data_IF_839945213685
#
_entry.id   IF_839945213685
#
_cell.length_a   1.000
_cell.length_b   1.000
_cell.length_c   1.000
_cell.angle_alpha   90.00
_cell.angle_beta   90.00
_cell.angle_gamma   90.00
#
_symmetry.space_group_name_H-M   'P 1'
#
loop_
_entity.id
_entity.type
_entity.pdbx_description
1 polymer ?
#
# COMPACT_ATOMS: atom_id res chain seq x y z
N UNK A 1 7.21 16.84 -11.56
CA UNK A 1 6.20 16.53 -10.00
C UNK A 1 5.89 15.04 -10.14
N UNK A 2 6.28 14.70 -8.99
CA UNK A 2 6.12 13.08 -8.74
C UNK A 2 4.89 12.89 -9.09
N UNK A 3 4.41 11.59 -9.42
CA UNK A 3 3.14 10.79 -9.04
C UNK A 3 3.35 10.63 -7.60
N UNK A 4 1.81 10.61 -6.95
CA UNK A 4 1.75 10.08 -5.64
C UNK A 4 0.80 9.13 -5.95
N UNK A 5 1.41 7.90 -4.75
CA UNK A 5 0.03 6.93 -4.63
C UNK A 5 0.04 6.44 -3.19
N UNK A 6 -1.00 6.47 -2.61
CA UNK A 6 -1.14 6.44 -1.41
C UNK A 6 -1.89 5.16 -0.75
N UNK A 7 -1.14 4.58 0.32
CA UNK A 7 -1.71 3.08 0.59
C UNK A 7 -2.72 3.26 2.37
N UNK A 8 -3.45 3.51 2.09
CA UNK A 8 -4.49 3.39 3.10
C UNK A 8 -5.04 2.44 3.60
N UNK A 9 -5.81 2.05 5.51
CA UNK A 9 -6.42 1.33 5.44
C UNK A 9 -6.79 1.50 7.13
N UNK A 10 -7.74 1.60 7.53
CA UNK A 10 -8.35 1.42 9.19
C UNK A 10 -7.68 0.24 9.85
N UNK A 11 -8.05 -0.73 8.91
CA UNK A 11 -7.53 -2.17 9.94
C UNK A 11 -5.90 -1.98 9.74
N UNK A 12 -5.73 -2.74 10.89
CA UNK A 12 -4.27 -3.11 10.73
C UNK A 12 -3.91 -4.36 10.23
N UNK A 13 -3.07 -4.76 9.89
CA UNK A 13 -2.36 -6.06 9.13
C UNK A 13 -3.18 -6.72 7.57
N UNK A 14 -3.79 -5.79 6.86
CA UNK A 14 -4.77 -5.88 5.79
C UNK A 14 -3.01 -5.79 4.61
N UNK A 15 -1.83 -5.47 4.85
CA UNK A 15 -1.34 -5.54 3.59
C UNK A 15 -0.21 -3.96 3.24
N UNK A 16 -1.35 -2.87 3.80
CA UNK A 16 -0.31 -1.92 3.43
C UNK A 16 1.04 -1.40 2.89
N UNK A 17 2.07 -1.40 3.69
CA UNK A 17 3.15 -1.74 4.23
C UNK A 17 4.04 -2.83 3.08
N UNK A 18 3.55 -3.75 2.73
CA UNK A 18 3.47 -4.69 2.01
C UNK A 18 3.51 -4.73 0.39
N UNK A 19 2.22 -4.17 0.25
CA UNK A 19 2.45 -3.26 -1.44
C UNK A 19 2.88 -2.18 -1.57
N UNK A 20 3.14 -1.18 -0.42
CA UNK A 20 3.90 -0.11 -0.77
C UNK A 20 5.31 -0.50 -1.11
N UNK A 21 5.79 -1.66 -0.63
CA UNK A 21 7.33 -1.94 -0.96
C UNK A 21 7.43 -2.51 -1.89
N UNK A 22 6.06 -3.49 -2.41
CA UNK A 22 6.17 -4.06 -4.06
C UNK A 22 6.59 -3.33 -4.94
N UNK A 23 5.48 -1.88 -4.59
CA UNK A 23 5.21 -1.59 -5.80
C UNK A 23 6.76 -0.39 -5.90
N UNK A 24 7.16 0.17 -4.55
CA UNK A 24 8.70 0.92 -4.50
C UNK A 24 9.60 -0.13 -5.25
N UNK A 25 9.88 -1.71 -4.95
CA UNK A 25 10.64 -2.12 -5.84
C UNK A 25 10.64 -2.25 -6.86
N UNK A 26 9.29 -2.66 -7.78
CA UNK A 26 9.28 -2.86 -9.00
C UNK A 26 9.64 -1.45 -9.46
N UNK A 27 9.04 -0.54 -9.05
CA UNK A 27 9.16 0.50 -9.75
C UNK A 27 10.46 1.01 -10.10
N UNK A 28 11.19 1.07 -8.89
CA UNK A 28 12.87 0.86 -8.89
C UNK A 28 13.71 0.26 -9.76
N UNK A 29 13.24 -1.69 -10.15
CA UNK A 29 13.69 -2.27 -11.08
C UNK A 29 13.53 -1.55 -12.35
N UNK A 30 12.14 -0.68 -12.74
CA UNK A 30 12.10 -0.44 -13.95
C UNK A 30 12.85 1.16 -14.13
N UNK A 31 13.76 1.37 -13.52
CA UNK A 31 14.83 3.20 -13.47
C UNK A 31 13.52 4.39 -12.77
N UNK A 32 12.88 3.65 -12.64
CA UNK A 32 11.82 4.76 -11.69
C UNK A 32 12.08 5.52 -10.35
N UNK A 33 12.49 7.07 -10.43
CA UNK A 33 13.48 7.58 -9.49
C UNK A 33 12.18 7.25 -8.04
N UNK A 34 12.21 6.43 -7.20
CA UNK A 34 10.95 6.21 -6.17
C UNK A 34 11.70 6.51 -4.73
N UNK A 35 10.57 7.40 -4.28
CA UNK A 35 10.35 7.74 -2.66
C UNK A 35 9.43 6.67 -2.08
N UNK A 36 9.44 6.19 -0.93
CA UNK A 36 8.85 5.70 -0.23
C UNK A 36 8.37 6.37 1.02
N UNK A 37 7.72 6.77 1.25
CA UNK A 37 7.52 7.28 2.74
C UNK A 37 6.90 6.45 3.35
N UNK A 38 7.14 6.79 4.61
CA UNK A 38 6.71 5.47 5.68
C UNK A 38 5.83 6.89 6.76
N UNK A 39 4.49 6.92 7.20
CA UNK A 39 3.83 7.59 7.91
C UNK A 39 3.51 7.44 9.08
N UNK A 40 3.63 5.88 9.80
CA UNK A 40 3.75 4.94 10.50
C UNK A 40 4.80 5.44 11.69
N UNK A 41 4.72 6.49 12.14
CA UNK A 41 5.45 6.87 13.23
C UNK A 41 6.22 6.24 13.89
N UNK A 42 5.08 5.26 14.49
CA UNK A 42 5.41 4.23 16.19
C UNK A 42 5.67 2.50 15.33
N UNK A 43 5.18 2.73 14.44
CA UNK A 43 6.04 1.28 13.67
C UNK A 43 7.40 1.18 12.73
N UNK A 44 7.24 2.48 11.91
CA UNK A 44 7.53 2.45 10.80
C UNK A 44 8.20 1.30 10.35
N UNK A 45 7.24 0.65 9.84
CA UNK A 45 7.50 -0.78 9.70
C UNK A 45 8.26 -0.90 8.24
N UNK A 46 8.07 -0.21 7.42
CA UNK A 46 8.67 0.23 5.80
C UNK A 46 10.16 0.58 5.87
N UNK A 47 10.36 1.49 6.67
CA UNK A 47 11.60 0.91 7.15
C UNK A 47 12.74 0.67 7.63
N UNK A 48 12.03 0.04 8.36
CA UNK A 48 12.37 -1.02 9.33
C UNK A 48 13.06 -2.12 8.47
N UNK A 49 12.14 -2.53 7.48
CA UNK A 49 12.25 -3.64 6.32
C UNK A 49 13.29 -3.04 5.30
N UNK A 50 13.41 -1.95 4.80
CA UNK A 50 14.84 -1.30 3.98
C UNK A 50 15.86 -1.65 5.14
N UNK A 51 16.06 -1.31 6.05
CA UNK A 51 17.32 -1.53 6.81
C UNK A 51 17.70 -2.79 7.13
N UNK A 52 16.72 -3.69 7.34
CA UNK A 52 17.16 -5.23 6.93
C UNK A 52 17.58 -5.51 5.64
N UNK A 53 17.24 -5.36 4.55
CA UNK A 53 16.86 -5.35 3.13
C UNK A 53 19.05 -5.27 3.21
N UNK A 54 19.21 -3.60 3.62
CA UNK A 54 20.53 -3.45 3.68
C UNK A 54 21.64 -4.24 4.10
N UNK A 55 21.50 -4.38 5.29
CA UNK A 55 21.89 -5.44 6.41
C UNK A 55 22.40 -6.86 5.63
N UNK A 56 21.37 -7.48 5.05
CA UNK A 56 21.42 -8.71 4.29
C UNK A 56 22.60 -8.67 2.88
N UNK A 57 23.04 -7.04 2.43
CA UNK A 57 23.72 -6.98 1.39
C UNK A 57 22.86 -7.16 0.32
N UNK A 58 21.61 -6.89 0.18
CA UNK A 58 20.74 -6.95 -0.73
C UNK A 58 20.47 -5.33 -1.21
N UNK A 59 20.39 -4.74 -2.49
CA UNK A 59 20.60 -3.45 -2.78
C UNK A 59 18.82 -2.44 -2.49
N UNK A 60 19.31 -1.02 -2.28
CA UNK A 60 18.51 -0.41 -1.99
C UNK A 60 17.02 -0.62 -3.21
N UNK A 61 15.80 -0.39 -2.94
CA UNK A 61 14.90 -0.73 -3.81
C UNK A 61 14.37 0.87 -4.03
N UNK A 62 14.40 2.33 -3.32
CA UNK A 62 14.06 2.63 -3.11
C UNK A 62 15.02 4.52 -2.23
N UNK A 63 14.37 5.39 -2.19
CA UNK A 63 14.94 6.50 -0.58
C UNK A 63 13.49 6.14 0.02
N UNK A 64 13.92 5.17 1.20
CA UNK A 64 12.57 5.29 1.73
C UNK A 64 12.87 5.89 3.51
N UNK A 65 11.84 6.27 3.66
CA UNK A 65 12.50 7.46 4.94
C UNK A 65 11.33 7.67 5.57
N UNK A 66 10.66 7.80 6.98
CA UNK A 66 9.73 8.12 7.73
C UNK A 66 9.27 9.51 8.40
N UNK A 67 8.29 9.87 7.67
CA UNK A 67 8.12 11.61 7.76
C UNK A 67 6.28 11.59 9.00
N UNK A 68 6.28 12.19 9.77
CA UNK A 68 5.28 12.56 10.47
C UNK A 68 3.92 12.91 9.86
N UNK A 69 3.93 13.77 8.38
CA UNK A 69 2.66 13.97 7.66
C UNK A 69 3.13 13.66 6.11
N UNK A 70 1.89 13.59 5.50
CA UNK A 70 2.20 13.78 4.19
C UNK A 70 3.02 14.46 3.48
N UNK A 71 2.96 15.91 3.85
CA UNK A 71 2.90 17.32 3.26
C UNK A 71 4.57 17.43 3.37
N UNK A 72 5.44 16.91 4.42
CA UNK A 72 6.54 16.56 4.71
C UNK A 72 7.23 15.82 3.37
N UNK A 73 6.52 14.94 3.63
CA UNK A 73 6.95 14.01 2.40
C UNK A 73 6.64 14.08 0.79
N UNK A 74 5.82 15.10 0.80
CA UNK A 74 5.87 15.99 -0.55
C UNK A 74 7.19 16.80 -0.85
N UNK A 75 7.17 17.80 0.41
CA UNK A 75 8.10 18.60 0.43
C UNK A 75 9.36 18.11 0.13
N UNK A 76 9.76 16.69 0.18
CA UNK A 76 11.18 15.91 0.14
C UNK A 76 11.28 15.51 -0.85
N UNK A 77 10.13 15.32 -1.81
CA UNK A 77 10.10 14.22 -3.22
C UNK A 77 10.09 15.30 -4.37
N UNK A 78 10.91 16.61 -4.18
CA UNK A 78 11.11 17.20 -5.54
C UNK A 78 12.04 16.71 -7.17
N UNK A 79 13.19 15.69 -6.57
CA UNK A 79 13.82 14.83 -7.33
C UNK A 79 13.46 13.83 -7.90
N UNK A 80 11.87 12.64 -7.12
CA UNK A 80 11.46 11.90 -7.35
C UNK A 80 10.18 11.81 -8.15
N UNK A 81 10.47 10.89 -9.25
CA UNK A 81 9.14 10.39 -10.61
C UNK A 81 7.76 9.98 -9.30
N UNK A 82 7.85 8.72 -8.93
CA UNK A 82 7.00 8.24 -8.05
C UNK A 82 7.35 8.67 -6.68
N UNK A 83 6.04 9.20 -5.66
CA UNK A 83 6.27 8.88 -4.06
C UNK A 83 5.17 8.08 -3.98
N UNK A 84 5.66 7.17 -3.24
CA UNK A 84 4.36 6.02 -2.15
C UNK A 84 4.34 6.88 -1.07
N UNK A 85 3.61 6.97 -0.60
CA UNK A 85 2.72 7.44 0.84
C UNK A 85 2.42 5.66 1.54
N UNK A 86 2.93 5.25 2.02
CA UNK A 86 2.21 4.55 3.38
C UNK A 86 1.68 4.86 4.38
N UNK A 87 0.48 4.58 4.65
CA UNK A 87 -0.24 5.48 5.53
C UNK A 87 -0.29 4.52 6.97
N UNK A 88 -0.66 5.19 7.99
CA UNK A 88 -0.59 4.75 9.47
C UNK A 88 -1.88 3.87 9.59
N UNK A 89 -1.36 2.75 10.21
CA UNK A 89 -2.59 1.93 11.16
C UNK A 89 -3.44 2.84 11.52
N UNK A 90 -5.09 2.57 11.03
CA UNK A 90 -5.81 3.27 12.29
C UNK A 90 -5.98 4.91 12.19
N UNK A 91 -5.34 5.76 11.14
CA UNK A 91 -5.79 6.85 11.35
C UNK A 91 -6.49 7.50 10.30
N UNK A 92 -7.60 8.06 10.78
CA UNK A 92 -8.69 8.59 10.05
C UNK A 92 -8.15 10.21 9.65
N UNK A 93 -7.56 11.00 10.38
CA UNK A 93 -6.91 11.87 9.98
C UNK A 93 -5.85 12.08 8.54
N UNK A 94 -4.90 11.06 9.05
CA UNK A 94 -3.99 10.43 8.10
C UNK A 94 -4.21 10.00 6.95
N UNK A 95 -5.35 9.34 6.70
CA UNK A 95 -6.40 9.01 5.46
C UNK A 95 -6.70 9.84 4.95
N UNK A 96 -7.14 10.83 5.46
CA UNK A 96 -8.01 11.74 4.39
C UNK A 96 -6.84 13.08 3.92
N UNK A 97 -5.78 12.90 5.18
CA UNK A 97 -4.27 14.00 4.09
C UNK A 97 -3.82 13.43 2.96
N UNK A 98 -3.97 12.06 3.18
CA UNK A 98 -3.41 11.25 1.88
C UNK A 98 -3.85 11.54 1.06
N UNK A 99 -5.57 11.12 0.93
CA UNK A 99 -6.43 10.84 0.07
C UNK A 99 -6.56 12.53 -1.00
N UNK A 100 -6.65 13.19 -0.13
CA UNK A 100 -6.41 14.95 -0.54
C UNK A 100 -5.36 15.05 -1.77
N UNK A 101 -3.91 14.50 -1.40
CA UNK A 101 -2.95 14.69 -2.32
C UNK A 101 -2.32 13.40 -3.08
N UNK A 102 -3.23 12.56 -2.64
CA UNK A 102 -2.65 11.16 -3.87
C UNK A 102 -3.11 11.53 -5.21
N UNK A 103 -2.46 10.59 -6.11
CA UNK A 103 -3.22 10.50 -7.71
C UNK A 103 -3.82 9.25 -7.65
N UNK A 104 -3.89 8.26 -6.91
CA UNK A 104 -4.13 6.93 -6.76
C UNK A 104 -3.87 6.39 -5.28
N UNK A 105 -4.99 6.06 -4.95
CA UNK A 105 -5.44 5.68 -3.45
C UNK A 105 -5.45 3.84 -3.89
N UNK A 106 -4.79 4.05 -3.08
CA UNK A 106 -4.55 1.95 -3.20
C UNK A 106 -5.19 1.63 -1.45
N UNK A 107 -6.65 1.00 -1.21
CA UNK A 107 -6.50 0.17 0.09
C UNK A 107 -6.65 -1.51 -0.13
N UNK A 108 -5.58 -1.71 0.42
CA UNK A 108 -5.61 -3.08 0.91
C UNK A 108 -6.50 -3.61 1.39
N UNK A 109 -7.10 -5.36 1.14
CA UNK A 109 -8.48 -5.83 2.00
C UNK A 109 -8.16 -7.03 1.82
N UNK A 110 -9.01 -7.82 3.03
CA UNK A 110 -9.20 -9.44 2.74
C UNK A 110 -10.19 -9.42 2.14
N UNK A 111 -10.53 -11.01 1.83
CA UNK A 111 -11.72 -11.27 0.88
C UNK A 111 -12.94 -11.53 2.01
N UNK A 112 -13.00 -11.60 3.23
CA UNK A 112 -13.86 -11.79 4.30
C UNK A 112 -15.05 -10.44 4.50
N UNK A 113 -16.08 -10.34 4.58
CA UNK A 113 -17.02 -9.43 5.18
C UNK A 113 -16.47 -8.38 6.20
N UNK A 114 -15.88 -8.97 7.12
CA UNK A 114 -15.46 -8.45 8.07
C UNK A 114 -14.17 -7.28 7.90
N UNK A 115 -13.55 -7.48 6.51
CA UNK A 115 -12.51 -6.76 6.27
C UNK A 115 -13.10 -5.61 4.94
N UNK A 116 -13.83 -6.38 3.91
CA UNK A 116 -14.37 -5.62 2.68
C UNK A 116 -15.54 -4.38 3.12
N UNK A 117 -16.16 -4.83 4.23
CA UNK A 117 -17.73 -3.95 4.55
C UNK A 117 -16.58 -2.40 5.64
N UNK A 118 -16.07 -2.58 6.57
CA UNK A 118 -15.41 -1.45 6.91
C UNK A 118 -14.23 -0.52 5.30
N UNK A 119 -13.52 -1.18 4.66
CA UNK A 119 -13.19 -0.62 4.12
C UNK A 119 -13.69 -0.09 2.94
N UNK A 120 -14.92 -0.67 2.04
CA UNK A 120 -15.94 -0.11 1.59
C UNK A 120 -16.82 1.76 2.79
N UNK A 121 -16.87 1.24 3.73
CA UNK A 121 -17.08 2.03 4.41
C UNK A 121 -15.77 3.78 4.28
N UNK A 122 -14.53 3.12 4.35
CA UNK A 122 -13.59 4.31 4.50
C UNK A 122 -13.64 4.99 3.08
N UNK A 123 -13.66 4.10 1.77
CA UNK A 123 -13.63 4.91 0.74
C UNK A 123 -15.27 5.59 0.55
N UNK A 124 -16.47 5.00 0.68
CA UNK A 124 -17.52 6.16 1.09
C UNK A 124 -17.50 7.45 1.60
N UNK A 125 -16.68 7.58 2.57
CA UNK A 125 -16.42 8.34 3.72
C UNK A 125 -15.62 9.37 2.84
N UNK A 126 -14.69 9.30 2.08
CA UNK A 126 -13.62 9.86 1.19
C UNK A 126 -14.23 10.42 0.16
N UNK A 127 -14.88 9.65 -0.76
CA UNK A 127 -16.28 10.24 -1.62
C UNK A 127 -16.97 11.43 -1.17
N UNK A 128 -17.29 11.21 0.35
CA UNK A 128 -18.38 12.53 0.85
C UNK A 128 -17.79 13.55 1.04
N UNK A 129 -15.75 13.33 1.43
CA UNK A 129 -15.30 14.53 1.38
C UNK A 129 -14.86 15.00 -0.19
N UNK A 130 -15.36 14.33 -1.02
CA UNK A 130 -14.58 14.99 -2.32
C UNK A 130 -13.79 14.28 -3.23
N UNK A 131 -13.29 12.97 -2.38
CA UNK A 131 -12.25 12.74 -3.50
C UNK A 131 -13.26 11.23 -4.66
N UNK A 132 -12.60 11.84 -5.75
CA UNK A 132 -13.04 11.49 -6.92
C UNK A 132 -12.69 9.58 -6.81
N UNK A 133 -13.87 8.70 -7.14
CA UNK A 133 -13.89 7.34 -7.00
C UNK A 133 -12.94 6.99 -7.65
N UNK A 134 -12.53 7.57 -9.25
CA UNK A 134 -11.53 7.25 -9.90
C UNK A 134 -10.35 7.01 -9.66
N UNK A 135 -10.16 7.43 -7.96
CA UNK A 135 -8.74 7.81 -7.60
C UNK A 135 -8.49 6.56 -6.85
N UNK A 136 -9.92 5.98 -6.37
CA UNK A 136 -9.65 5.20 -5.42
C UNK A 136 -10.09 3.71 -6.01
N UNK A 137 -8.93 2.55 -5.40
CA UNK A 137 -8.93 1.14 -5.95
C UNK A 137 -8.50 0.27 -4.44
N UNK A 138 -9.29 -0.77 -4.80
CA UNK A 138 -9.14 -1.67 -3.94
C UNK A 138 -8.00 -3.07 -4.43
N UNK A 139 -7.14 -3.60 -3.22
CA UNK A 139 -6.06 -4.40 -3.77
C UNK A 139 -6.06 -5.57 -2.85
N UNK A 140 -6.93 -6.64 -3.16
CA UNK A 140 -6.87 -8.11 -2.54
C UNK A 140 -5.55 -8.58 -1.79
N UNK A 141 -5.29 -9.10 -0.61
CA UNK A 141 -4.52 -9.16 0.29
C UNK A 141 -4.86 -10.59 1.35
N UNK A 142 -4.05 -11.79 1.58
CA UNK A 142 -4.27 -12.65 1.78
C UNK A 142 -5.85 -13.63 1.93
N UNK A 143 -5.78 -13.38 0.37
CA UNK A 143 -6.80 -14.28 -0.05
C UNK A 143 -6.68 -15.80 0.02
N UNK A 144 -7.28 -16.86 0.43
CA UNK A 144 -7.30 -18.20 0.56
C UNK A 144 -7.18 -19.24 -0.18
N UNK A 145 -8.33 -18.56 -0.72
CA UNK A 145 -8.70 -19.37 -2.51
C UNK A 145 -8.91 -18.21 -3.67
N UNK A 146 -9.21 -18.80 -4.66
CA UNK A 146 -9.87 -18.29 -5.94
C UNK A 146 -11.50 -17.59 -5.47
N UNK A 147 -11.82 -18.80 -5.36
CA UNK A 147 -13.60 -18.71 -5.13
C UNK A 147 -13.53 -16.87 -4.16
N UNK A 148 -12.94 -17.59 -2.93
CA UNK A 148 -13.29 -16.04 -2.07
C UNK A 148 -12.46 -15.04 -2.87
N UNK A 149 -11.50 -15.17 -3.75
CA UNK A 149 -10.99 -13.54 -5.14
C UNK A 149 -12.50 -13.26 -5.32
N UNK A 150 -13.19 -14.31 -6.44
CA UNK A 150 -14.05 -14.04 -6.93
C UNK A 150 -15.49 -13.46 -6.36
N UNK A 151 -15.40 -13.72 -5.36
CA UNK A 151 -16.57 -13.04 -4.20
C UNK A 151 -16.38 -12.05 -4.13
N UNK A 152 -14.72 -11.42 -3.21
CA UNK A 152 -14.73 -10.53 -2.80
C UNK A 152 -14.92 -9.50 -4.11
N UNK A 153 -14.23 -9.73 -5.14
CA UNK A 153 -14.16 -8.61 -5.92
C UNK A 153 -15.48 -8.49 -6.81
N UNK A 154 -16.62 -9.17 -6.86
CA UNK A 154 -18.22 -9.20 -7.15
C UNK A 154 -18.49 -8.22 -6.06
N UNK A 155 -18.25 -8.62 -5.14
CA UNK A 155 -18.86 -7.51 -3.47
C UNK A 155 -18.43 -6.24 -4.03
N UNK A 156 -17.03 -5.86 -3.86
CA UNK A 156 -16.30 -4.53 -4.57
C UNK A 156 -16.98 -3.70 -5.96
N UNK A 157 -17.10 -4.51 -6.67
CA UNK A 157 -17.95 -4.01 -8.02
C UNK A 157 -19.23 -3.72 -7.91
N UNK A 158 -19.90 -4.35 -7.17
CA UNK A 158 -21.66 -4.14 -6.54
C UNK A 158 -21.87 -2.75 -6.10
N UNK A 159 -20.35 -2.16 -4.98
CA UNK A 159 -20.49 -1.11 -4.28
C UNK A 159 -19.74 0.22 -5.00
N UNK A 160 -19.67 -0.33 -6.44
CA UNK A 160 -19.63 0.49 -7.80
C UNK A 160 -17.72 1.26 -7.46
N UNK A 161 -16.58 0.06 -6.74
CA UNK A 161 -15.06 0.56 -7.00
C UNK A 161 -14.80 -0.57 -7.36
N UNK A 162 -13.56 -0.14 -7.93
CA UNK A 162 -12.25 -0.71 -8.76
C UNK A 162 -11.31 -1.68 -7.63
N UNK A 163 -10.70 -2.65 -8.46
CA UNK A 163 -9.92 -3.60 -7.69
C UNK A 163 -9.00 -3.68 -8.81
N UNK A 164 -7.61 -4.11 -8.31
CA UNK A 164 -6.53 -3.85 -8.99
C UNK A 164 -6.75 -5.59 -9.69
N UNK A 165 -5.84 -6.05 -10.41
CA UNK A 165 -5.99 -7.22 -11.27
C UNK A 165 -5.37 -8.34 -10.58
N UNK A 166 -3.92 -8.18 -10.05
CA UNK A 166 -3.68 -8.90 -9.08
C UNK A 166 -3.69 -8.93 -7.69
N UNK A 167 -3.69 -9.93 -7.15
CA UNK A 167 -4.23 -10.37 -5.26
C UNK A 167 -2.85 -11.00 -4.76
N UNK A 168 -2.72 -10.86 -3.30
CA UNK A 168 -1.63 -11.52 -3.18
C UNK A 168 -2.33 -12.89 -2.02
N UNK A 169 -2.51 -13.71 -2.15
CA UNK A 169 -2.81 -15.15 -1.46
C UNK A 169 -2.18 -15.31 -0.27
N UNK A 170 -2.71 -16.15 1.00
CA UNK A 170 -2.10 -16.01 1.76
C UNK A 170 -0.72 -17.18 1.89
N UNK A 171 0.10 -16.95 1.77
CA UNK A 171 1.18 -17.90 1.72
C UNK A 171 2.64 -17.62 2.84
N UNK A 172 2.55 -18.37 3.72
CA UNK A 172 3.93 -18.07 4.66
C UNK A 172 5.21 -17.78 3.75
N UNK A 173 5.52 -18.42 2.83
CA UNK A 173 6.99 -17.94 1.60
C UNK A 173 7.24 -16.42 2.01
N UNK A 174 6.11 -15.28 2.01
CA UNK A 174 5.84 -13.81 1.48
C UNK A 174 6.08 -13.35 3.17
N UNK A 175 5.98 -13.67 4.45
CA UNK A 175 6.22 -13.28 5.46
C UNK A 175 7.66 -13.55 6.04
N UNK A 176 8.64 -15.12 5.25
CA UNK A 176 9.85 -15.75 5.28
C UNK A 176 10.22 -14.78 4.33
N UNK A 177 10.28 -13.83 3.32
CA UNK A 177 10.76 -13.34 2.52
C UNK A 177 10.94 -11.69 3.25
N UNK A 178 9.62 -11.10 3.43
CA UNK A 178 9.91 -9.82 4.16
C UNK A 178 10.92 -9.95 5.24
N UNK A 179 10.85 -10.74 5.88
CA UNK A 179 11.63 -10.81 6.98
C UNK A 179 13.38 -11.50 7.14
N UNK A 180 13.61 -11.36 5.65
CA UNK A 180 14.66 -11.01 5.17
C UNK A 180 15.14 -9.88 4.20
N UNK A 181 14.00 -8.83 4.14
CA UNK A 181 14.31 -7.74 3.55
C UNK A 181 13.79 -7.92 2.30
N UNK A 182 13.14 -9.04 1.59
CA UNK A 182 12.92 -9.12 0.48
C UNK A 182 11.54 -8.57 0.08
N UNK A 183 10.83 -8.29 -1.10
CA UNK A 183 9.44 -7.58 -1.58
C UNK A 183 8.79 -8.85 -1.63
N UNK A 184 7.57 -8.75 -1.53
CA UNK A 184 6.83 -10.28 -1.78
C UNK A 184 6.90 -10.58 -3.43
N UNK A 185 7.36 -9.40 -4.09
CA UNK A 185 7.87 -9.99 -5.81
C UNK A 185 8.57 -10.36 -6.06
N UNK A 186 9.69 -10.50 -4.97
CA UNK A 186 11.18 -10.96 -5.22
C UNK A 186 11.29 -12.80 -4.57
N UNK A 187 9.88 -12.72 -4.16
CA UNK A 187 9.44 -14.46 -4.02
C UNK A 187 9.87 -15.56 -5.07
N UNK A 188 10.45 -16.30 -5.57
CA UNK A 188 10.58 -17.44 -6.09
C UNK A 188 9.61 -17.98 -6.29
N UNK A 189 8.61 -18.25 -5.71
CA UNK A 189 7.33 -18.83 -5.30
C UNK A 189 6.45 -18.09 -5.99
N UNK A 190 5.30 -18.33 -6.78
CA UNK A 190 4.78 -17.56 -7.87
C UNK A 190 3.74 -18.46 -7.58
#
# INVERSE_FOLDING_TARGET
MAWIVGFISQKGGVGKSTKARALAREASACGIKTKLADLDLEQATSAEWHRRRLSTGLPPVASVEVFSTAKQAIESAGEFDLLILDGPARASKGTSEIAKVADLIVQPTGASLDDLVPAIKVFNALVKEGVPRSKLVFALSRVGTEAEELDARAYISEAGYETLAGCLFEKPAYRKAMNSGLAVTETRYK
#
